data_IF_728097680289
#
_entry.id   IF_728097680289
#
_cell.length_a   1.000
_cell.length_b   1.000
_cell.length_c   1.000
_cell.angle_alpha   90.00
_cell.angle_beta   90.00
_cell.angle_gamma   90.00
#
_symmetry.space_group_name_H-M   'P 1'
#
loop_
_entity.id
_entity.type
_entity.pdbx_description
1 polymer ?
#
# COMPACT_ATOMS: atom_id res chain seq x y z
N UNK A 1 -11.73 -25.41 -35.46
CA UNK A 1 -10.48 -25.18 -35.10
C UNK A 1 -10.39 -24.55 -33.70
N UNK A 2 -9.43 -26.39 -32.57
CA UNK A 2 -10.04 -25.27 -31.28
C UNK A 2 -8.73 -24.69 -30.92
N UNK A 3 -8.53 -23.70 -30.08
CA UNK A 3 -7.84 -22.48 -30.11
C UNK A 3 -6.73 -23.62 -28.58
N UNK A 4 -5.83 -23.67 -28.81
CA UNK A 4 -4.95 -24.48 -27.83
C UNK A 4 -5.04 -23.32 -26.37
N UNK A 5 -5.64 -23.74 -25.34
CA UNK A 5 -5.36 -22.84 -23.96
C UNK A 5 -4.16 -22.89 -23.65
N UNK A 6 -3.89 -21.53 -23.91
CA UNK A 6 -2.20 -21.26 -23.87
C UNK A 6 -2.19 -21.00 -22.64
N UNK A 7 -3.20 -20.72 -21.17
CA UNK A 7 -3.19 -20.66 -19.87
C UNK A 7 -3.52 -21.48 -19.51
N UNK A 8 -2.83 -22.43 -17.73
CA UNK A 8 -3.39 -23.04 -17.39
C UNK A 8 -3.37 -22.80 -15.72
N UNK A 9 -4.94 -23.14 -14.83
CA UNK A 9 -5.10 -22.69 -13.92
C UNK A 9 -5.68 -23.49 -13.32
N UNK A 10 -6.14 -24.17 -11.58
CA UNK A 10 -6.04 -25.29 -11.07
C UNK A 10 -8.07 -24.71 -10.96
N UNK A 11 -8.50 -25.78 -11.79
CA UNK A 11 -10.75 -25.39 -11.56
C UNK A 11 -10.74 -24.95 -10.26
N UNK A 12 -10.25 -24.64 -9.21
CA UNK A 12 -10.77 -24.54 -8.30
C UNK A 12 -10.83 -22.43 -8.58
N UNK A 13 -10.03 -22.16 -9.13
CA UNK A 13 -9.80 -20.66 -9.59
C UNK A 13 -10.60 -20.18 -10.43
N UNK A 14 -11.31 -20.93 -10.99
CA UNK A 14 -11.96 -20.90 -12.84
C UNK A 14 -12.87 -19.48 -12.74
N UNK A 15 -13.57 -19.61 -11.97
CA UNK A 15 -14.85 -18.38 -11.40
C UNK A 15 -14.04 -17.15 -11.40
N UNK A 16 -12.75 -16.92 -10.08
CA UNK A 16 -11.92 -15.85 -9.95
C UNK A 16 -10.98 -15.66 -11.18
N UNK A 17 -10.53 -16.54 -11.90
CA UNK A 17 -9.99 -15.82 -13.35
C UNK A 17 -10.78 -15.24 -14.62
N UNK A 18 -11.91 -16.30 -14.48
CA UNK A 18 -12.93 -15.69 -15.33
C UNK A 18 -13.65 -14.21 -14.87
N UNK A 19 -13.71 -13.92 -13.90
CA UNK A 19 -14.28 -12.68 -13.22
C UNK A 19 -13.06 -11.56 -13.29
N UNK A 20 -11.99 -11.86 -13.13
CA UNK A 20 -11.12 -11.20 -13.31
C UNK A 20 -10.26 -10.57 -14.94
N UNK A 21 -10.67 -11.84 -16.06
CA UNK A 21 -10.31 -11.82 -16.88
C UNK A 21 -11.56 -10.90 -17.80
N UNK A 22 -12.68 -11.06 -17.53
CA UNK A 22 -14.01 -10.22 -17.82
C UNK A 22 -14.05 -9.22 -17.66
N UNK A 23 -13.67 -8.48 -16.09
CA UNK A 23 -13.33 -7.41 -15.88
C UNK A 23 -12.40 -6.61 -16.74
N UNK A 24 -11.22 -7.00 -17.18
CA UNK A 24 -10.22 -6.44 -17.55
C UNK A 24 -10.21 -6.72 -18.90
N UNK A 25 -10.48 -7.22 -19.64
CA UNK A 25 -11.21 -7.49 -20.93
C UNK A 25 -11.92 -6.08 -21.24
N UNK A 26 -13.59 -6.38 -20.55
CA UNK A 26 -14.83 -5.24 -20.79
C UNK A 26 -13.67 -3.63 -20.55
N UNK A 27 -13.14 -3.36 -19.89
CA UNK A 27 -12.38 -2.02 -19.36
C UNK A 27 -11.80 -1.80 -20.68
N UNK A 28 -10.52 -3.16 -21.35
CA UNK A 28 -9.60 -2.48 -22.70
C UNK A 28 -10.24 -2.28 -23.66
N UNK A 29 -11.60 -3.39 -23.87
CA UNK A 29 -12.11 -2.85 -25.13
C UNK A 29 -13.31 -1.94 -25.27
N UNK A 30 -14.03 -1.37 -23.73
CA UNK A 30 -14.19 -0.20 -24.07
C UNK A 30 -13.49 0.78 -24.25
N UNK A 31 -12.00 0.82 -23.79
CA UNK A 31 -11.00 2.04 -23.90
C UNK A 31 -10.91 2.31 -25.56
N UNK A 32 -10.77 0.96 -26.31
CA UNK A 32 -10.57 0.80 -27.26
C UNK A 32 -11.97 1.56 -28.58
N UNK A 33 -13.01 0.85 -28.10
CA UNK A 33 -13.83 1.68 -28.73
C UNK A 33 -14.29 3.14 -28.57
N UNK A 34 -13.80 3.55 -27.41
CA UNK A 34 -14.05 5.05 -27.59
C UNK A 34 -13.05 5.74 -27.61
N UNK A 35 -11.94 5.61 -27.87
CA UNK A 35 -10.52 5.67 -28.80
C UNK A 35 -11.60 5.79 -30.29
N UNK A 36 -11.72 5.02 -30.52
CA UNK A 36 -12.00 4.84 -32.24
C UNK A 36 -13.52 5.45 -32.31
N UNK A 37 -14.31 5.90 -31.37
CA UNK A 37 -15.04 6.76 -31.63
C UNK A 37 -14.94 8.54 -31.43
N UNK A 38 -13.26 8.50 -31.02
CA UNK A 38 -13.42 9.65 -31.30
C UNK A 38 -12.50 10.43 -32.46
N UNK A 39 -11.86 8.84 -33.15
CA UNK A 39 -10.97 9.09 -34.40
C UNK A 39 -12.42 9.20 -35.07
N UNK A 40 -13.72 8.85 -35.09
CA UNK A 40 -14.58 9.04 -35.68
C UNK A 40 -14.77 7.75 -37.27
N UNK A 41 -14.07 6.76 -36.24
CA UNK A 41 -13.78 5.19 -37.09
C UNK A 41 -14.40 4.01 -36.39
N UNK A 42 -15.52 2.79 -37.30
CA UNK A 42 -15.79 2.17 -36.37
C UNK A 42 -14.33 0.73 -36.45
N UNK A 43 -14.77 0.28 -35.23
CA UNK A 43 -13.55 -1.16 -35.00
C UNK A 43 -14.04 -2.46 -35.87
N UNK A 44 -13.05 -2.85 -36.25
CA UNK A 44 -13.29 -4.34 -37.15
C UNK A 44 -13.84 -5.16 -36.90
N UNK A 45 -14.11 -5.28 -35.20
CA UNK A 45 -14.78 -6.20 -34.26
C UNK A 45 -16.00 -6.42 -34.20
N UNK A 46 -16.37 -5.10 -34.35
CA UNK A 46 -18.09 -4.70 -34.36
C UNK A 46 -18.70 -4.96 -35.76
N UNK A 47 -19.51 -5.53 -35.71
CA UNK A 47 -20.56 -5.33 -36.85
C UNK A 47 -21.33 -3.80 -36.85
N UNK A 48 -21.62 -3.83 -38.40
CA UNK A 48 -22.05 -2.48 -38.38
C UNK A 48 -23.66 -2.21 -38.22
N UNK A 49 -24.46 -3.18 -37.69
CA UNK A 49 -25.70 -3.02 -36.86
C UNK A 49 -25.69 -2.14 -35.29
N UNK A 50 -24.15 -2.77 -34.67
CA UNK A 50 -24.07 -2.30 -33.63
C UNK A 50 -23.52 -1.24 -33.46
N UNK A 51 -22.33 -0.74 -34.35
CA UNK A 51 -22.08 0.61 -34.79
C UNK A 51 -23.04 1.37 -33.96
N UNK A 52 -23.56 1.28 -35.22
CA UNK A 52 -25.05 2.05 -35.28
C UNK A 52 -25.85 3.01 -34.27
N UNK A 53 -26.23 1.18 -33.44
CA UNK A 53 -27.04 1.42 -32.29
C UNK A 53 -26.03 2.61 -31.29
N UNK A 54 -24.52 2.00 -31.11
CA UNK A 54 -23.86 2.79 -30.01
C UNK A 54 -23.94 4.14 -30.22
N UNK A 55 -23.81 4.50 -31.86
CA UNK A 55 -23.77 5.70 -32.17
C UNK A 55 -25.18 6.96 -32.27
N UNK A 56 -26.32 6.06 -32.23
CA UNK A 56 -27.33 6.42 -31.51
C UNK A 56 -27.29 6.67 -30.16
N UNK A 57 -27.09 5.95 -29.41
CA UNK A 57 -27.35 5.81 -27.74
C UNK A 57 -26.25 7.03 -27.63
N UNK A 58 -24.95 7.28 -27.89
CA UNK A 58 -24.30 8.02 -27.94
C UNK A 58 -24.70 9.83 -28.28
N UNK A 59 -25.86 9.65 -29.02
CA UNK A 59 -26.27 11.17 -29.72
C UNK A 59 -27.51 11.24 -28.91
N UNK A 60 -28.02 10.50 -27.33
CA UNK A 60 -28.84 10.67 -26.80
C UNK A 60 -28.56 11.73 -25.88
N UNK A 61 -29.57 13.10 -25.40
CA UNK A 61 -29.07 14.44 -24.59
C UNK A 61 -28.12 13.68 -23.08
N UNK A 62 -29.27 11.96 -22.91
CA UNK A 62 -28.90 11.86 -21.35
C UNK A 62 -26.71 11.51 -21.60
N UNK A 63 -27.00 10.74 -22.62
CA UNK A 63 -24.70 10.31 -22.76
C UNK A 63 -24.43 11.31 -22.92
N UNK A 64 -24.53 12.70 -23.48
CA UNK A 64 -23.93 14.15 -24.44
C UNK A 64 -24.01 14.05 -22.59
N UNK A 65 -24.92 14.50 -22.12
CA UNK A 65 -24.70 15.27 -20.20
C UNK A 65 -23.90 14.43 -19.68
N UNK A 66 -24.05 12.74 -19.23
CA UNK A 66 -23.12 12.37 -18.88
C UNK A 66 -21.78 12.24 -18.95
N UNK A 67 -21.40 12.63 -20.49
CA UNK A 67 -20.18 12.69 -21.04
C UNK A 67 -19.23 13.79 -20.57
N UNK A 68 -20.44 14.89 -20.62
CA UNK A 68 -19.70 16.62 -20.40
C UNK A 68 -19.79 16.84 -18.65
N UNK A 69 -20.72 15.87 -17.97
CA UNK A 69 -20.22 16.01 -16.44
C UNK A 69 -19.31 15.26 -15.84
N UNK A 70 -19.10 14.41 -16.03
CA UNK A 70 -17.59 13.46 -16.46
C UNK A 70 -16.41 14.47 -16.97
N UNK A 71 -16.27 15.07 -18.20
CA UNK A 71 -15.05 15.67 -18.06
C UNK A 71 -14.92 16.80 -17.43
N UNK A 72 -15.98 17.64 -16.96
CA UNK A 72 -16.33 18.37 -15.74
C UNK A 72 -15.46 17.86 -14.51
N UNK A 73 -15.81 17.39 -14.35
CA UNK A 73 -15.17 16.16 -13.17
C UNK A 73 -14.25 16.04 -13.11
N UNK A 74 -13.31 15.71 -14.05
CA UNK A 74 -11.84 15.14 -14.96
C UNK A 74 -11.03 16.72 -14.75
N UNK A 75 -11.52 18.01 -14.82
CA UNK A 75 -11.15 19.16 -15.32
C UNK A 75 -11.26 19.74 -13.73
N UNK A 76 -12.47 19.50 -12.64
CA UNK A 76 -12.58 20.34 -11.65
C UNK A 76 -11.23 20.88 -10.78
N UNK A 77 -11.60 22.02 -10.57
CA UNK A 77 -10.20 22.50 -9.86
C UNK A 77 -11.32 23.00 -8.38
N UNK A 78 -11.83 22.49 -8.06
CA UNK A 78 -12.69 22.87 -6.48
C UNK A 78 -11.93 23.09 -5.23
N UNK A 79 -10.83 22.95 -5.41
CA UNK A 79 -9.99 23.37 -4.46
C UNK A 79 -8.54 24.60 -4.10
N UNK A 80 -9.08 25.02 -5.45
CA UNK A 80 -7.98 25.70 -6.19
C UNK A 80 -6.82 25.31 -6.19
N UNK A 81 -6.51 23.95 -5.77
CA UNK A 81 -5.22 23.39 -6.18
C UNK A 81 -5.02 22.63 -7.32
N UNK A 82 -5.44 22.61 -8.38
CA UNK A 82 -5.54 22.43 -9.88
C UNK A 82 -6.42 20.96 -10.09
N UNK A 83 -5.99 20.56 -11.30
CA UNK A 83 -7.10 19.42 -11.65
C UNK A 83 -5.61 17.77 -11.23
N UNK A 84 -6.45 17.42 -10.65
CA UNK A 84 -5.75 15.71 -10.01
C UNK A 84 -4.54 15.26 -10.60
N UNK A 85 -3.29 15.12 -10.68
CA UNK A 85 -2.49 14.52 -11.59
C UNK A 85 -1.44 13.06 -11.24
N UNK A 86 -1.35 12.04 -11.48
CA UNK A 86 -0.58 11.41 -11.23
C UNK A 86 0.41 10.44 -12.31
N UNK A 87 1.95 10.24 -12.32
CA UNK A 87 2.62 9.78 -13.21
C UNK A 87 3.05 8.07 -13.01
N UNK A 88 2.38 7.13 -12.35
CA UNK A 88 2.16 6.40 -12.69
C UNK A 88 2.14 5.08 -13.96
N UNK A 89 1.26 5.88 -15.00
CA UNK A 89 1.51 5.55 -16.19
C UNK A 89 0.30 4.53 -15.95
N UNK A 90 -0.18 3.28 -16.79
CA UNK A 90 -0.41 2.27 -16.72
C UNK A 90 -0.39 1.24 -15.87
N UNK A 91 0.32 1.50 -14.95
CA UNK A 91 0.74 0.60 -13.52
C UNK A 91 -0.14 1.23 -12.18
N UNK A 92 -0.66 0.03 -11.89
CA UNK A 92 -1.30 -0.11 -10.25
C UNK A 92 -0.28 0.34 -9.53
N UNK A 93 -1.00 1.20 -8.51
CA UNK A 93 -0.10 1.81 -7.24
C UNK A 93 0.26 0.64 -6.60
N UNK A 94 -0.56 -0.28 -6.73
CA UNK A 94 -0.01 -1.63 -5.57
C UNK A 94 0.90 -2.41 -6.21
N UNK A 95 1.25 -2.41 -7.72
CA UNK A 95 2.41 -2.79 -8.48
C UNK A 95 3.89 -1.49 -8.03
N UNK A 96 3.33 -0.30 -7.90
CA UNK A 96 4.72 0.43 -7.84
C UNK A 96 4.83 0.62 -6.29
N UNK A 97 3.67 0.12 -5.56
CA UNK A 97 4.82 -0.30 -3.93
C UNK A 97 5.09 -1.24 -3.61
N UNK A 98 4.61 -2.37 -4.29
CA UNK A 98 5.71 -3.44 -4.19
C UNK A 98 6.97 -3.28 -4.92
N UNK A 99 6.93 -3.10 -6.40
CA UNK A 99 8.50 -2.58 -6.77
C UNK A 99 9.13 -1.71 -6.34
N UNK A 100 8.75 -0.96 -5.22
CA UNK A 100 9.67 -0.11 -4.25
C UNK A 100 10.00 -0.85 -3.09
N UNK A 101 8.90 -1.59 -2.25
CA UNK A 101 9.71 -2.73 -1.46
C UNK A 101 10.74 -3.64 -1.83
N UNK A 102 10.78 -3.99 -3.16
CA UNK A 102 12.08 -4.55 -4.06
C UNK A 102 12.82 -3.93 -4.15
N UNK A 103 13.04 -2.87 -4.51
CA UNK A 103 13.86 -1.63 -4.96
C UNK A 103 14.72 -1.33 -3.70
N UNK A 104 13.58 -1.43 -2.37
CA UNK A 104 14.38 -1.07 -1.11
C UNK A 104 15.06 -1.58 -0.10
N UNK A 105 14.99 -3.49 -1.14
CA UNK A 105 15.10 -4.70 0.12
C UNK A 105 14.79 -4.66 1.35
N UNK A 106 13.55 -3.84 1.56
CA UNK A 106 12.94 -3.59 2.59
C UNK A 106 11.71 -5.12 2.31
N UNK A 107 11.53 -5.74 3.83
CA UNK A 107 10.52 -6.48 3.37
C UNK A 107 8.96 -6.27 4.10
N UNK A 108 9.13 -4.67 4.12
CA UNK A 108 8.08 -3.52 4.40
C UNK A 108 7.52 -2.93 3.51
N UNK A 109 6.42 -2.66 3.03
CA UNK A 109 5.98 -1.55 2.06
C UNK A 109 6.17 -0.29 2.47
N UNK A 110 6.91 0.79 1.37
CA UNK A 110 7.14 2.18 1.44
C UNK A 110 6.05 2.81 2.41
N UNK A 111 5.78 3.68 3.30
CA UNK A 111 5.13 4.89 3.38
C UNK A 111 4.31 5.26 2.55
N UNK A 112 3.14 5.86 3.17
CA UNK A 112 1.72 6.16 2.25
C UNK A 112 2.69 7.44 1.59
N UNK A 113 3.31 8.19 2.21
CA UNK A 113 4.00 9.56 1.97
C UNK A 113 5.26 9.58 0.86
N UNK A 114 5.82 8.54 1.08
CA UNK A 114 6.97 8.16 -0.67
C UNK A 114 6.27 7.21 -1.95
N UNK A 115 5.11 6.28 -1.40
CA UNK A 115 4.20 6.03 -2.55
C UNK A 115 3.63 7.16 -2.85
N UNK A 116 3.16 8.39 -2.63
CA UNK A 116 2.08 9.31 -3.32
C UNK A 116 3.44 10.01 -3.80
N UNK A 117 4.84 10.26 -3.41
CA UNK A 117 5.52 11.13 -3.75
C UNK A 117 6.51 10.67 -5.14
N UNK A 118 6.49 9.01 -5.36
CA UNK A 118 6.88 8.40 -6.49
C UNK A 118 5.89 8.26 -7.19
N UNK A 119 4.86 8.85 -7.07
CA UNK A 119 3.62 8.46 -8.27
C UNK A 119 3.36 10.03 -8.72
N UNK A 120 3.03 11.01 -8.01
CA UNK A 120 3.20 12.32 -8.06
C UNK A 120 3.89 13.77 -8.38
N UNK A 121 5.27 13.22 -8.52
CA UNK A 121 6.27 13.94 -8.80
C UNK A 121 6.57 13.76 -10.14
N UNK A 122 7.40 14.39 -10.65
CA UNK A 122 7.73 14.36 -12.12
C UNK A 122 9.26 15.21 -12.19
N UNK A 123 10.47 14.64 -12.26
CA UNK A 123 11.71 15.44 -12.40
C UNK A 123 11.82 16.21 -10.97
N UNK A 124 11.73 15.27 -10.37
CA UNK A 124 11.96 16.04 -8.31
C UNK A 124 11.02 16.93 -8.28
N UNK A 125 9.91 17.40 -9.28
CA UNK A 125 8.57 18.09 -8.62
C UNK A 125 7.43 17.72 -8.36
N UNK A 126 6.53 17.90 -7.82
CA UNK A 126 5.39 17.40 -7.30
C UNK A 126 4.60 18.25 -8.62
N UNK A 127 3.66 17.02 -9.72
CA UNK A 127 2.66 17.79 -10.65
C UNK A 127 1.28 17.81 -10.16
N UNK A 128 1.44 17.56 -8.94
CA UNK A 128 -0.23 17.30 -8.24
C UNK A 128 0.06 18.46 -6.71
N UNK A 129 -0.36 19.59 -6.84
CA UNK A 129 -0.25 20.77 -5.54
C UNK A 129 -1.03 20.05 -3.91
N UNK A 130 -1.94 19.19 -4.66
CA UNK A 130 -2.98 18.79 -3.21
C UNK A 130 -2.22 17.59 -2.76
N UNK A 131 -1.66 16.53 -3.81
CA UNK A 131 -0.55 15.48 -3.35
C UNK A 131 0.86 16.42 -2.31
N UNK A 132 1.28 17.08 -3.15
CA UNK A 132 2.69 17.92 -2.45
C UNK A 132 2.08 18.75 -1.11
N UNK A 133 0.87 19.41 -1.06
CA UNK A 133 0.43 19.41 0.12
C UNK A 133 0.28 18.68 1.69
N UNK A 134 -0.30 17.28 0.99
CA UNK A 134 -0.78 16.51 1.83
C UNK A 134 0.34 16.09 2.31
N UNK A 135 1.32 15.76 1.87
CA UNK A 135 2.84 14.60 2.04
C UNK A 135 3.74 15.60 3.28
N UNK A 136 3.58 16.78 2.81
CA UNK A 136 4.28 18.20 3.38
C UNK A 136 3.75 17.90 5.19
N UNK A 137 2.34 18.47 5.00
CA UNK A 137 1.71 18.61 6.40
C UNK A 137 1.95 16.81 7.14
N UNK A 138 1.79 16.20 6.21
CA UNK A 138 2.25 14.49 7.50
C UNK A 138 3.39 14.63 7.59
N UNK A 139 4.63 14.96 7.19
CA UNK A 139 5.83 14.67 7.38
C UNK A 139 6.37 16.05 8.31
N UNK A 140 5.64 17.17 8.23
CA UNK A 140 5.42 18.19 9.63
C UNK A 140 5.13 17.58 10.67
N UNK A 141 3.78 17.38 10.57
CA UNK A 141 3.16 16.91 11.99
C UNK A 141 3.76 15.80 12.43
N UNK A 142 4.59 14.80 11.77
CA UNK A 142 5.19 13.65 12.41
C UNK A 142 6.20 14.35 13.46
N UNK A 143 7.11 15.11 12.43
CA UNK A 143 8.24 15.71 12.88
C UNK A 143 8.10 16.58 13.78
N UNK A 144 7.28 17.31 14.63
CA UNK A 144 6.49 17.93 15.20
C UNK A 144 6.58 16.98 16.55
N UNK A 145 5.63 15.57 16.73
CA UNK A 145 5.67 15.03 17.25
C UNK A 145 6.88 14.18 18.22
N UNK A 146 7.58 14.08 17.41
CA UNK A 146 9.00 13.81 17.22
C UNK A 146 9.89 14.70 18.09
N UNK A 147 9.86 15.74 18.08
CA UNK A 147 10.42 17.11 18.51
C UNK A 147 9.81 17.36 19.72
N UNK A 148 8.48 17.26 20.39
CA UNK A 148 7.50 17.32 21.86
C UNK A 148 7.88 16.21 22.55
N UNK A 149 8.32 14.98 21.76
CA UNK A 149 8.55 13.81 22.94
C UNK A 149 10.54 13.89 22.96
N UNK A 150 11.84 14.35 22.52
CA UNK A 150 12.90 14.83 23.15
C UNK A 150 13.15 16.13 24.37
N UNK A 151 11.81 15.58 24.96
CA UNK A 151 11.90 16.31 26.27
C UNK A 151 12.46 15.47 27.54
N UNK A 152 12.55 13.58 27.28
CA UNK A 152 13.57 12.77 27.74
C UNK A 152 14.35 12.17 26.65
N UNK A 153 15.55 12.14 27.37
CA UNK A 153 17.02 11.60 26.69
C UNK A 153 17.51 11.60 25.24
N UNK A 154 19.07 11.76 25.00
CA UNK A 154 19.32 12.03 23.77
C UNK A 154 19.57 10.56 23.07
N UNK A 155 19.03 10.77 21.69
CA UNK A 155 19.31 9.90 20.41
C UNK A 155 19.17 10.40 19.21
N UNK A 156 19.83 10.18 18.42
CA UNK A 156 20.04 10.46 16.48
C UNK A 156 18.87 10.69 16.24
N UNK A 157 18.72 11.15 14.93
CA UNK A 157 17.27 11.42 14.26
C UNK A 157 17.05 10.12 14.08
N UNK A 158 15.79 9.61 14.38
CA UNK A 158 15.68 8.54 14.09
C UNK A 158 14.67 8.64 12.82
N UNK A 159 14.38 8.07 11.52
CA UNK A 159 13.67 8.14 10.40
C UNK A 159 12.17 7.88 11.26
N UNK A 160 11.18 9.01 10.69
CA UNK A 160 9.67 8.87 11.46
C UNK A 160 9.33 7.17 11.17
N UNK A 161 9.10 6.02 12.31
CA UNK A 161 8.41 5.02 11.95
C UNK A 161 7.32 5.07 10.86
N UNK A 162 7.30 4.67 9.98
CA UNK A 162 6.22 4.25 8.86
C UNK A 162 4.98 4.05 9.05
N UNK A 163 4.55 3.28 10.18
CA UNK A 163 3.35 3.43 10.67
C UNK A 163 2.55 5.04 11.24
N UNK A 164 3.78 5.56 12.02
CA UNK A 164 3.56 6.72 12.39
C UNK A 164 2.89 7.98 11.17
N UNK A 165 3.61 7.70 10.25
CA UNK A 165 3.86 8.57 8.83
C UNK A 165 2.20 7.85 8.09
N UNK A 166 1.85 6.86 8.14
CA UNK A 166 0.58 5.73 7.55
C UNK A 166 -0.32 6.48 8.48
N UNK A 167 -0.14 6.51 9.71
CA UNK A 167 -1.20 6.79 10.52
C UNK A 167 -1.80 8.50 10.31
N UNK A 168 -0.94 9.21 9.92
CA UNK A 168 -1.16 10.72 9.88
C UNK A 168 -1.55 11.25 8.67
N UNK A 169 -0.99 10.22 8.01
CA UNK A 169 -1.35 10.16 6.31
C UNK A 169 -3.24 10.35 6.40
N UNK A 170 -3.61 9.00 7.04
CA UNK A 170 -4.86 8.09 7.06
C UNK A 170 -5.99 9.34 7.64
N UNK A 171 -5.53 10.22 8.69
CA UNK A 171 -5.72 10.99 8.95
C UNK A 171 -6.64 12.52 8.18
N UNK A 172 -4.90 12.97 7.27
CA UNK A 172 -5.14 14.12 6.62
C UNK A 172 -6.04 13.60 4.89
N UNK A 173 -5.83 12.32 4.35
CA UNK A 173 -6.13 11.95 3.45
C UNK A 173 -7.62 11.73 3.34
N UNK A 174 -8.70 11.76 4.02
CA UNK A 174 -9.85 11.32 3.54
C UNK A 174 -10.85 12.25 2.70
N UNK A 175 -11.30 11.44 2.04
CA UNK A 175 -11.94 12.28 0.51
C UNK A 175 -13.55 11.90 1.74
N UNK A 176 -14.80 12.60 0.53
CA UNK A 176 -15.78 12.92 1.19
C UNK A 176 -16.98 11.79 0.76
N UNK A 177 -16.26 10.44 0.08
CA UNK A 177 -16.43 9.51 -0.73
C UNK A 177 -16.12 8.12 0.29
N UNK A 178 -15.26 8.20 1.53
CA UNK A 178 -14.69 7.44 2.44
C UNK A 178 -13.27 6.59 1.65
N UNK A 179 -12.68 7.34 0.51
CA UNK A 179 -11.58 6.60 -0.02
C UNK A 179 -10.32 7.44 0.56
N UNK A 180 -9.19 6.84 0.43
CA UNK A 180 -7.45 7.78 0.85
C UNK A 180 -7.14 8.04 -0.69
N UNK A 181 -7.22 9.64 -0.54
CA UNK A 181 -6.67 9.96 -1.63
C UNK A 181 -5.17 9.72 -1.81
N UNK A 182 -4.29 10.22 -3.11
CA UNK A 182 -3.49 9.86 -3.53
C UNK A 182 -2.93 8.27 -3.37
N UNK A 183 -3.27 7.00 -2.50
CA UNK A 183 -2.58 5.95 -2.71
C UNK A 183 -3.55 4.90 -4.11
N UNK A 184 -4.37 5.57 -4.82
CA UNK A 184 -4.73 4.64 -5.45
C UNK A 184 -5.35 3.17 -5.61
N UNK A 185 -4.43 2.07 -5.92
CA UNK A 185 -5.39 0.83 -5.37
C UNK A 185 -4.46 -0.21 -4.17
N UNK A 186 -4.12 0.66 -3.55
CA UNK A 186 -3.25 0.32 -2.49
C UNK A 186 -4.05 0.89 -1.12
N UNK A 187 -4.99 1.38 -1.36
CA UNK A 187 -6.37 1.45 -0.55
C UNK A 187 -7.16 0.07 -0.46
N UNK A 188 -7.28 -0.47 -1.65
CA UNK A 188 -8.26 -2.19 -1.07
C UNK A 188 -7.29 -3.01 -1.29
N UNK A 189 -5.90 -3.52 -0.69
CA UNK A 189 -5.00 -4.03 -0.46
C UNK A 189 -5.94 -4.69 0.78
N UNK A 190 -5.87 -6.02 1.10
CA UNK A 190 -6.65 -6.37 1.94
C UNK A 190 -7.79 -6.03 2.51
N UNK A 191 -8.75 -5.47 1.21
CA UNK A 191 -10.17 -4.81 1.85
C UNK A 191 -11.20 -5.88 1.76
N UNK A 192 -12.02 -5.94 3.24
CA UNK A 192 -12.99 -6.78 3.46
C UNK A 192 -14.18 -5.51 3.07
N UNK A 193 -15.03 -6.52 2.40
CA UNK A 193 -15.99 -5.66 1.56
C UNK A 193 -17.18 -4.97 2.38
N UNK A 194 -17.45 -5.61 3.64
CA UNK A 194 -18.74 -4.79 5.03
C UNK A 194 -17.87 -4.04 5.50
N UNK A 195 -16.44 -3.43 5.26
CA UNK A 195 -15.80 -2.37 5.92
C UNK A 195 -15.65 -1.18 4.86
N UNK A 196 -15.57 0.17 5.37
CA UNK A 196 -15.01 1.69 4.80
C UNK A 196 -13.39 1.10 4.24
N UNK A 197 -13.00 1.46 3.48
CA UNK A 197 -11.29 1.40 2.91
C UNK A 197 -10.86 2.17 4.25
N UNK A 198 -11.31 3.25 4.73
CA UNK A 198 -10.51 4.12 5.68
C UNK A 198 -10.22 3.12 7.33
N UNK A 199 -11.41 2.53 7.58
CA UNK A 199 -11.39 1.64 8.77
C UNK A 199 -10.26 -0.07 8.87
N UNK A 200 -10.47 -0.32 7.17
CA UNK A 200 -9.57 -1.66 7.25
C UNK A 200 -8.32 -1.32 7.18
N UNK A 201 -7.85 -0.04 6.56
CA UNK A 201 -6.60 0.85 6.46
C UNK A 201 -5.99 0.74 8.21
N UNK A 202 -7.02 1.34 8.92
CA UNK A 202 -6.46 1.92 9.84
C UNK A 202 -6.76 0.41 11.02
N UNK A 203 -7.05 -0.31 10.56
CA UNK A 203 -6.98 -1.89 11.64
C UNK A 203 -6.00 -2.57 11.28
N UNK A 204 -5.44 -2.44 9.77
CA UNK A 204 -3.97 -2.77 9.63
C UNK A 204 -2.83 -2.29 10.09
N UNK A 205 -2.85 -0.90 10.23
CA UNK A 205 -2.06 -0.17 10.34
C UNK A 205 -1.68 -0.70 12.29
N UNK A 206 -2.76 -0.60 13.06
CA UNK A 206 -3.29 -1.28 14.61
C UNK A 206 -2.32 -2.58 14.89
N UNK A 207 -2.85 -3.78 13.92
CA UNK A 207 -2.19 -5.11 14.03
C UNK A 207 -0.70 -4.65 13.56
N UNK A 208 -0.16 -3.92 12.78
CA UNK A 208 1.20 -3.83 11.94
C UNK A 208 1.78 -3.44 13.33
N UNK A 209 1.71 -2.32 14.42
CA UNK A 209 1.88 -2.13 15.42
C UNK A 209 1.79 -2.91 16.45
N UNK A 210 1.40 -3.37 16.76
CA UNK A 210 0.86 -4.63 17.69
C UNK A 210 2.16 -5.37 17.49
N UNK A 211 2.47 -5.61 16.06
CA UNK A 211 3.05 -6.73 15.62
C UNK A 211 4.69 -6.87 15.98
N UNK A 212 4.88 -5.41 15.85
CA UNK A 212 6.63 -5.10 15.98
C UNK A 212 6.58 -4.86 17.30
N UNK A 213 5.55 -4.36 17.98
CA UNK A 213 6.08 -4.38 19.64
C UNK A 213 6.02 -5.93 20.40
N UNK A 214 5.39 -6.75 20.04
CA UNK A 214 5.58 -7.90 20.10
C UNK A 214 6.83 -9.21 19.70
N UNK A 215 7.46 -8.44 18.47
CA UNK A 215 8.49 -8.93 17.81
C UNK A 215 10.06 -8.02 18.82
N UNK A 216 9.46 -7.21 19.34
CA UNK A 216 10.34 -6.14 20.22
C UNK A 216 10.24 -7.01 21.23
N UNK A 217 9.54 -7.36 21.94
CA UNK A 217 9.56 -8.29 23.07
C UNK A 217 10.13 -9.38 23.28
N UNK A 218 9.70 -10.03 21.75
CA UNK A 218 10.33 -11.83 21.68
C UNK A 218 12.02 -11.53 21.40
N UNK A 219 12.58 -10.40 21.20
CA UNK A 219 13.70 -10.21 21.06
C UNK A 219 14.65 -9.83 22.38
N UNK A 220 14.02 -9.46 23.22
CA UNK A 220 14.17 -8.60 24.70
C UNK A 220 14.18 -10.46 24.84
N UNK A 221 13.46 -10.98 25.46
CA UNK A 221 13.01 -12.76 25.96
C UNK A 221 13.91 -12.92 25.78
N UNK A 222 14.59 -13.59 23.99
CA UNK A 222 15.27 -14.62 24.01
C UNK A 222 16.66 -14.18 24.17
N UNK A 223 17.03 -12.72 24.30
CA UNK A 223 18.26 -12.26 24.87
C UNK A 223 18.27 -12.56 26.13
N UNK A 224 17.45 -12.53 27.19
CA UNK A 224 17.30 -13.16 28.93
C UNK A 224 17.43 -14.16 28.56
N UNK A 225 16.76 -15.03 28.15
CA UNK A 225 17.15 -16.37 28.00
C UNK A 225 18.10 -17.13 27.59
N UNK A 226 19.24 -16.33 26.82
CA UNK A 226 20.44 -16.55 26.39
C UNK A 226 21.37 -16.39 27.25
N UNK A 227 21.35 -15.10 28.01
CA UNK A 227 21.94 -14.66 29.60
C UNK A 227 21.39 -15.41 30.77
N UNK A 228 20.42 -16.31 30.50
CA UNK A 228 20.20 -16.85 31.96
C UNK A 228 20.71 -18.46 31.60
N UNK A 229 20.98 -18.81 30.35
CA UNK A 229 21.68 -20.17 29.91
C UNK A 229 23.20 -20.09 30.34
N UNK A 230 23.61 -18.79 30.05
CA UNK A 230 24.89 -18.22 30.25
C UNK A 230 25.37 -18.21 31.82
N UNK A 231 24.50 -18.10 32.60
CA UNK A 231 24.88 -17.78 34.30
C UNK A 231 24.07 -19.61 34.23
N UNK A 232 23.53 -20.29 34.20
CA UNK A 232 23.20 -21.58 34.65
C UNK A 232 24.65 -22.82 34.69
N UNK A 233 24.58 -22.07 33.12
CA UNK A 233 26.37 -23.13 32.77
C UNK A 233 27.54 -22.43 33.73
N UNK A 234 28.03 -21.50 33.89
CA UNK A 234 28.55 -21.11 34.88
C UNK A 234 28.60 -21.27 36.66
N UNK A 235 26.71 -21.78 37.07
CA UNK A 235 26.45 -22.16 37.89
C UNK A 235 26.90 -23.39 38.10
N UNK A 236 26.54 -24.19 36.92
CA UNK A 236 27.33 -25.65 36.58
C UNK A 236 28.33 -26.00 36.87
N UNK A 237 29.16 -25.29 36.28
CA UNK A 237 30.75 -25.77 36.56
C UNK A 237 31.05 -25.12 37.96
N UNK A 238 30.76 -24.49 38.78
CA UNK A 238 31.11 -24.02 40.01
C UNK A 238 30.68 -24.48 41.05
N UNK A 239 29.40 -25.41 40.79
CA UNK A 239 29.39 -26.49 41.58
C UNK A 239 29.59 -27.86 41.22
N UNK A 240 30.37 -28.03 40.16
CA UNK A 240 31.22 -29.19 39.92
C UNK A 240 32.46 -28.85 40.56
N UNK A 241 33.06 -27.85 40.36
CA UNK A 241 34.36 -27.15 41.15
C UNK A 241 34.01 -27.16 42.42
N UNK A 242 33.45 -27.17 43.04
CA UNK A 242 33.18 -27.09 44.52
C UNK A 242 32.57 -28.73 45.29
N UNK A 243 32.32 -29.29 44.23
CA UNK A 243 31.91 -30.59 44.50
C UNK A 243 33.32 -31.57 44.60
N UNK A 244 34.21 -30.94 43.41
CA UNK A 244 35.87 -32.23 43.62
C UNK A 244 36.50 -31.64 44.67
N UNK A 245 36.66 -30.03 45.18
CA UNK A 245 37.13 -29.67 46.10
C UNK A 245 36.89 -30.57 47.23
N UNK A 246 35.80 -30.10 47.56
CA UNK A 246 35.40 -30.80 48.63
C UNK A 246 35.85 -32.82 49.10
N UNK A 247 35.89 -33.32 47.77
CA UNK A 247 36.14 -34.48 47.53
C UNK A 247 37.63 -35.14 48.28
N UNK A 248 38.41 -33.76 47.58
CA UNK A 248 39.78 -33.66 47.81
C UNK A 248 40.13 -33.30 49.61
N UNK A 249 39.17 -32.48 49.87
CA UNK A 249 39.55 -32.17 51.31
C UNK A 249 39.15 -33.78 52.28
N UNK A 250 37.92 -34.34 51.69
CA UNK A 250 37.38 -35.49 52.57
C UNK A 250 38.65 -36.65 52.60
N UNK A 251 39.54 -36.93 51.51
CA UNK A 251 40.35 -38.09 51.28
C UNK A 251 42.01 -37.19 51.93
N UNK A 252 41.89 -36.47 52.32
CA UNK A 252 43.21 -35.68 53.13
C UNK A 252 43.32 -35.76 54.50
N UNK A 253 41.88 -36.10 55.06
CA UNK A 253 41.61 -36.60 56.09
C UNK A 253 41.74 -37.98 56.63
#
# INVERSE_FOLDING_TARGET
MILPENYYWEAQFNDEVYYKWKAHTQTTICGKISKKKRENQKPKYISEADWTTLLEYWSTEPAIKKSKDAATYRTSNPDGKGMHKHCAGPQSFLKIEYDMMVESGLDEPPPYTELVRKTHTRDGSFIDSRAETLVLEVEEAVAQMETDSVSQTTSTAATPSRLLLNQEFLKRSKTSRGRVYGIGSVQHNNFIPTESVHASLNRSIDTDMRMSSLETNSEAVKTNVETLKSYMTELKGNVVGMKDEMKEELVAT
#
